data_IF_655560187925
#
_entry.id   IF_655560187925
#
_cell.length_a   1.000
_cell.length_b   1.000
_cell.length_c   1.000
_cell.angle_alpha   90.00
_cell.angle_beta   90.00
_cell.angle_gamma   90.00
#
_symmetry.space_group_name_H-M   'P 1'
#
loop_
_entity.id
_entity.type
_entity.pdbx_description
1 polymer ?
#
# COMPACT_ATOMS: atom_id res chain seq x y z
N UNK A 1 5.93 23.33 -25.19
CA UNK A 1 5.14 22.49 -24.66
C UNK A 1 5.09 20.74 -25.84
N UNK A 2 5.28 19.98 -25.17
CA UNK A 2 5.02 18.84 -26.18
C UNK A 2 3.20 18.49 -26.70
N UNK A 3 2.91 18.21 -28.37
CA UNK A 3 1.95 18.18 -28.61
C UNK A 3 0.75 16.34 -27.73
N UNK A 4 -0.02 17.06 -27.08
CA UNK A 4 -0.73 15.63 -26.81
C UNK A 4 -1.48 15.52 -28.08
N UNK A 5 -1.43 13.68 -28.38
CA UNK A 5 -2.24 12.89 -28.97
C UNK A 5 -3.68 12.41 -28.69
N UNK A 6 -4.51 12.36 -29.38
CA UNK A 6 -5.71 11.31 -29.03
C UNK A 6 -5.76 10.12 -29.14
N UNK A 7 -5.58 9.15 -28.77
CA UNK A 7 -4.99 7.67 -29.42
C UNK A 7 -6.11 7.17 -29.88
N UNK A 8 -7.37 7.04 -28.77
CA UNK A 8 -8.59 6.41 -28.57
C UNK A 8 -9.64 7.46 -28.28
N UNK A 9 -11.25 6.84 -28.55
CA UNK A 9 -12.09 7.15 -27.82
C UNK A 9 -12.72 5.65 -27.35
N UNK A 10 -14.07 6.15 -27.02
CA UNK A 10 -14.92 4.87 -26.81
C UNK A 10 -16.22 5.68 -25.77
N UNK A 11 -17.55 4.97 -26.57
CA UNK A 11 -18.57 5.34 -25.76
C UNK A 11 -18.89 4.67 -24.50
N UNK A 12 -19.51 5.65 -23.18
CA UNK A 12 -19.39 4.94 -22.31
C UNK A 12 -20.97 4.78 -22.14
N UNK A 13 -21.47 3.53 -21.44
CA UNK A 13 -23.06 2.99 -21.00
C UNK A 13 -24.18 4.10 -20.80
N UNK A 14 -23.55 5.47 -19.86
CA UNK A 14 -24.15 6.50 -20.11
C UNK A 14 -24.24 7.10 -21.13
N UNK A 15 -23.47 7.06 -21.96
CA UNK A 15 -23.91 7.68 -23.82
C UNK A 15 -22.63 8.88 -23.64
N UNK A 16 -21.86 9.13 -22.40
CA UNK A 16 -20.60 9.70 -22.82
C UNK A 16 -19.52 9.68 -23.27
N UNK A 17 -18.44 10.46 -23.32
CA UNK A 17 -17.59 9.60 -24.41
C UNK A 17 -16.11 9.15 -23.00
N UNK A 18 -15.53 8.58 -23.58
CA UNK A 18 -14.34 8.22 -23.01
C UNK A 18 -13.21 8.15 -23.47
N UNK A 19 -12.10 9.12 -23.29
CA UNK A 19 -10.76 9.67 -24.43
C UNK A 19 -9.16 8.91 -23.73
N UNK A 20 -8.98 8.14 -24.82
CA UNK A 20 -7.20 8.39 -24.04
C UNK A 20 -6.21 8.92 -24.90
N UNK A 21 -5.13 9.87 -24.15
CA UNK A 21 -4.70 10.92 -24.67
C UNK A 21 -3.13 9.97 -24.66
N UNK A 22 -2.41 10.75 -25.20
CA UNK A 22 -0.69 10.55 -25.07
C UNK A 22 -0.04 11.63 -24.88
N UNK A 23 0.79 12.10 -24.26
CA UNK A 23 1.57 13.17 -23.65
C UNK A 23 2.82 12.74 -23.39
N UNK A 24 4.04 12.84 -24.34
CA UNK A 24 5.17 12.70 -24.52
C UNK A 24 4.74 10.77 -24.19
N UNK A 25 6.02 10.73 -22.76
CA UNK A 25 5.34 9.11 -22.42
C UNK A 25 4.59 9.08 -21.44
N UNK A 26 3.68 9.86 -21.36
CA UNK A 26 2.37 9.71 -20.30
C UNK A 26 1.45 9.41 -20.69
N UNK A 27 0.14 8.93 -20.32
CA UNK A 27 -0.86 8.57 -20.86
C UNK A 27 -1.89 8.80 -19.66
N UNK A 28 -2.71 9.84 -20.54
CA UNK A 28 -4.02 10.21 -19.55
C UNK A 28 -5.45 9.53 -20.26
N UNK A 29 -6.31 9.19 -19.32
CA UNK A 29 -7.52 8.55 -19.66
C UNK A 29 -8.86 9.82 -19.17
N UNK A 30 -9.59 9.99 -20.06
CA UNK A 30 -10.83 11.09 -19.42
C UNK A 30 -11.93 10.52 -19.98
N UNK A 31 -12.64 11.28 -19.06
CA UNK A 31 -14.03 10.69 -19.52
C UNK A 31 -15.07 12.22 -19.60
N UNK A 32 -15.80 12.43 -20.30
CA UNK A 32 -16.59 13.60 -20.66
C UNK A 32 -15.54 14.84 -20.76
N UNK A 33 -14.11 15.15 -20.95
CA UNK A 33 -13.23 16.02 -20.36
C UNK A 33 -12.84 16.31 -19.22
N UNK A 34 -13.57 15.15 -18.26
CA UNK A 34 -12.54 15.04 -16.90
C UNK A 34 -12.04 13.98 -16.76
N UNK A 35 -10.77 14.59 -16.07
CA UNK A 35 -9.02 12.86 -16.11
C UNK A 35 -9.79 12.30 -14.99
N UNK A 36 -9.70 10.84 -15.21
CA UNK A 36 -9.56 10.02 -14.35
C UNK A 36 -8.40 8.92 -14.09
N UNK A 37 -7.70 9.23 -14.72
CA UNK A 37 -6.60 8.33 -14.68
C UNK A 37 -5.32 9.19 -15.45
N UNK A 38 -4.05 9.32 -14.44
CA UNK A 38 -2.58 9.54 -15.39
C UNK A 38 -1.47 8.91 -15.04
N UNK A 39 -0.76 8.33 -16.19
CA UNK A 39 0.61 7.51 -15.64
C UNK A 39 1.71 8.13 -15.29
N UNK A 40 1.48 9.88 -15.14
CA UNK A 40 2.77 10.52 -14.75
C UNK A 40 2.80 9.79 -13.27
N UNK A 41 4.47 9.32 -12.40
CA UNK A 41 4.48 9.21 -11.23
C UNK A 41 4.17 10.78 -10.65
N UNK A 42 3.54 10.53 -9.84
CA UNK A 42 2.87 11.34 -8.71
C UNK A 42 4.16 11.54 -8.29
N UNK A 43 5.06 12.61 -8.03
CA UNK A 43 6.15 13.09 -7.36
C UNK A 43 5.65 13.35 -5.97
N UNK A 44 5.65 12.62 -4.88
CA UNK A 44 5.31 13.22 -3.70
C UNK A 44 6.28 14.27 -3.18
N UNK A 45 5.64 15.02 -2.75
CA UNK A 45 6.90 15.91 -2.21
C UNK A 45 7.34 15.38 -0.70
N UNK A 46 8.35 15.78 -0.55
CA UNK A 46 9.59 15.46 0.45
C UNK A 46 9.34 14.98 1.36
N UNK A 47 8.07 16.15 1.88
CA UNK A 47 7.58 15.95 3.08
C UNK A 47 6.27 14.62 3.54
N UNK A 48 5.58 14.51 2.07
CA UNK A 48 4.58 13.62 2.47
C UNK A 48 5.56 11.71 2.59
N UNK A 49 6.41 12.04 1.82
CA UNK A 49 7.60 11.29 1.68
C UNK A 49 7.75 10.65 3.51
N UNK A 50 8.32 11.58 4.23
CA UNK A 50 8.92 11.60 5.88
C UNK A 50 7.50 11.14 6.40
N UNK A 51 6.75 11.83 6.28
CA UNK A 51 5.02 11.57 7.07
C UNK A 51 5.10 9.44 6.56
N UNK A 52 5.15 9.47 5.44
CA UNK A 52 4.88 7.91 5.31
C UNK A 52 5.94 6.77 5.73
N UNK A 53 7.02 7.21 6.00
CA UNK A 53 8.53 6.33 6.81
C UNK A 53 8.12 6.18 8.32
N UNK A 54 7.60 7.50 8.74
CA UNK A 54 7.31 7.17 10.21
C UNK A 54 6.19 6.69 10.33
N UNK A 55 5.25 6.67 10.10
CA UNK A 55 4.28 6.05 9.85
C UNK A 55 4.67 4.36 9.81
N UNK A 56 5.08 3.71 8.87
CA UNK A 56 5.72 2.58 8.84
C UNK A 56 6.51 2.06 9.44
N UNK A 57 7.56 2.91 9.86
CA UNK A 57 8.31 2.74 10.82
C UNK A 57 8.02 2.34 12.63
N UNK A 58 6.65 2.88 12.76
CA UNK A 58 6.08 2.79 13.98
C UNK A 58 5.26 1.68 14.37
N UNK A 59 4.96 0.69 13.30
CA UNK A 59 4.33 -0.31 13.51
C UNK A 59 5.47 -1.32 14.17
N UNK A 60 6.19 -1.51 15.29
CA UNK A 60 6.79 -2.54 15.35
C UNK A 60 5.53 -3.44 15.71
N UNK A 61 6.15 -4.91 16.15
CA UNK A 61 4.95 -6.13 15.92
C UNK A 61 5.10 -6.02 17.44
N UNK A 62 3.57 -5.99 18.42
CA UNK A 62 3.65 -6.07 19.95
C UNK A 62 4.79 -7.36 20.56
N UNK A 63 5.50 -7.12 21.61
CA UNK A 63 5.61 -8.11 22.01
C UNK A 63 4.96 -8.66 23.05
N UNK A 64 4.72 -9.94 22.69
CA UNK A 64 3.91 -10.70 23.81
C UNK A 64 4.68 -11.20 24.57
N UNK A 65 4.19 -11.06 25.89
CA UNK A 65 5.07 -11.10 27.64
C UNK A 65 4.25 -12.70 27.54
N UNK A 66 5.21 -13.56 27.85
CA UNK A 66 4.86 -15.03 28.27
C UNK A 66 4.04 -14.64 29.78
N UNK A 67 2.66 -15.41 29.70
CA UNK A 67 2.52 -15.64 30.85
C UNK A 67 2.92 -16.25 31.82
N UNK A 68 3.82 -15.97 32.85
CA UNK A 68 4.04 -16.59 33.97
C UNK A 68 2.66 -17.49 34.89
N UNK A 69 2.30 -18.39 34.50
CA UNK A 69 1.24 -19.28 34.90
C UNK A 69 2.63 -19.91 36.48
N UNK A 70 2.01 -19.06 37.89
CA UNK A 70 2.69 -20.24 38.50
C UNK A 70 1.49 -21.17 39.13
N UNK A 71 2.89 -22.16 38.58
CA UNK A 71 1.63 -23.81 38.74
C UNK A 71 2.96 -23.84 40.14
N UNK A 72 1.97 -23.51 41.68
CA UNK A 72 1.75 -24.42 42.78
C UNK A 72 1.26 -25.30 42.51
N UNK A 73 2.01 -26.79 42.09
CA UNK A 73 1.51 -27.89 42.62
C UNK A 73 2.58 -29.30 43.25
N UNK A 74 2.72 -29.28 44.53
CA UNK A 74 3.98 -30.63 44.74
C UNK A 74 4.15 -31.83 44.23
N UNK A 75 5.52 -32.41 44.28
CA UNK A 75 5.20 -33.19 45.01
C UNK A 75 7.24 -33.19 44.15
N UNK A 76 7.62 -33.68 45.65
CA UNK A 76 9.03 -34.42 45.55
C UNK A 76 9.41 -36.05 45.24
N UNK A 77 9.61 -36.36 44.33
CA UNK A 77 10.67 -37.67 44.65
C UNK A 77 11.89 -37.69 43.86
N UNK A 78 12.90 -38.05 44.86
CA UNK A 78 14.34 -38.16 44.52
C UNK A 78 14.96 -39.44 43.47
N UNK A 79 16.10 -38.65 43.16
CA UNK A 79 17.16 -39.14 42.31
C UNK A 79 17.50 -41.09 42.55
N UNK A 80 17.37 -41.35 40.68
CA UNK A 80 18.24 -42.50 40.48
C UNK A 80 18.60 -41.97 38.75
N UNK A 81 20.04 -41.83 38.95
CA UNK A 81 21.02 -42.49 37.71
C UNK A 81 21.19 -43.88 37.71
N UNK A 82 20.67 -44.07 36.23
CA UNK A 82 21.61 -45.58 35.63
C UNK A 82 21.86 -45.47 34.67
N UNK A 83 23.23 -45.37 35.47
CA UNK A 83 23.91 -46.32 34.21
C UNK A 83 23.79 -47.58 33.90
#
# INVERSE_FOLDING_TARGET
>A
MKPTVRLATAQTPDGGEMELYQHDRDFSIKANGLDLMNSRPQELPLQALAELYVNVSAHTAPIIQPVTQDLTSSEQTTLALFL
#
